data_IF_422728418783
#
_entry.id   IF_422728418783
#
_cell.length_a   1.000
_cell.length_b   1.000
_cell.length_c   1.000
_cell.angle_alpha   90.00
_cell.angle_beta   90.00
_cell.angle_gamma   90.00
#
_symmetry.space_group_name_H-M   'P 1'
#
loop_
_entity.id
_entity.type
_entity.pdbx_description
1 polymer ?
#
# COMPACT_ATOMS: atom_id res chain seq x y z
N UNK A 1 27.10 15.64 -20.18
CA UNK A 1 26.17 14.31 -20.50
C UNK A 1 26.58 13.72 -19.22
N UNK A 2 25.16 13.87 -18.13
CA UNK A 2 25.09 12.87 -17.21
C UNK A 2 25.07 11.17 -16.91
N UNK A 3 26.51 10.47 -17.19
CA UNK A 3 25.90 9.18 -17.14
C UNK A 3 24.93 8.27 -16.35
N UNK A 4 23.59 8.00 -16.77
CA UNK A 4 22.86 7.17 -16.25
C UNK A 4 23.73 5.71 -16.00
N UNK A 5 23.88 5.86 -14.70
CA UNK A 5 24.19 4.39 -13.93
C UNK A 5 22.92 3.98 -13.58
N UNK A 6 22.46 2.73 -14.52
CA UNK A 6 21.49 2.24 -13.97
C UNK A 6 21.96 1.52 -12.62
N UNK A 7 21.01 1.75 -11.24
CA UNK A 7 21.37 1.50 -10.09
C UNK A 7 21.34 -0.18 -10.06
N UNK A 8 22.63 -1.02 -9.70
CA UNK A 8 22.77 -2.57 -9.76
C UNK A 8 21.25 -2.51 -9.06
N UNK A 9 20.95 -3.79 -9.70
CA UNK A 9 20.59 -4.87 -8.69
C UNK A 9 20.44 -4.92 -7.27
N UNK A 10 21.60 -5.13 -7.29
CA UNK A 10 22.64 -5.05 -5.95
C UNK A 10 21.99 -4.00 -4.82
N UNK A 11 22.38 -2.87 -5.79
CA UNK A 11 22.22 -1.35 -4.78
C UNK A 11 20.82 -1.05 -4.84
N UNK A 12 19.51 -1.15 -5.38
CA UNK A 12 18.53 -1.30 -5.24
C UNK A 12 18.15 -2.04 -3.99
N UNK A 13 18.58 -3.70 -4.13
CA UNK A 13 18.62 -4.08 -2.79
C UNK A 13 18.98 -4.08 -1.57
N UNK A 14 19.63 -3.45 -1.33
CA UNK A 14 20.64 -3.45 -0.20
C UNK A 14 19.63 -2.11 0.19
N UNK A 15 19.40 -0.99 -0.58
CA UNK A 15 18.43 0.29 0.12
C UNK A 15 17.38 -0.47 0.54
N UNK A 16 16.41 -1.16 -0.50
CA UNK A 16 15.81 -2.20 0.27
C UNK A 16 15.70 -2.59 1.26
N UNK A 17 16.27 -3.15 2.03
CA UNK A 17 16.56 -4.27 3.05
C UNK A 17 17.29 -3.18 4.01
N UNK A 18 17.64 -2.30 3.87
CA UNK A 18 17.69 -1.21 4.91
C UNK A 18 16.72 -0.40 5.34
N UNK A 19 15.99 -0.14 4.52
CA UNK A 19 14.58 0.47 4.59
C UNK A 19 13.97 0.01 6.00
N UNK A 20 13.72 -1.74 5.59
CA UNK A 20 12.61 -2.73 6.11
C UNK A 20 13.57 -3.28 7.24
N UNK A 21 14.70 -3.13 7.33
CA UNK A 21 15.66 -3.31 8.56
C UNK A 21 15.48 -2.17 9.77
N UNK A 22 15.35 -1.15 9.18
CA UNK A 22 15.32 0.33 10.40
C UNK A 22 13.88 0.53 10.40
N UNK A 23 12.49 -0.14 9.83
CA UNK A 23 11.51 0.54 10.53
C UNK A 23 11.25 -1.02 10.97
N UNK A 24 11.90 -2.53 10.72
CA UNK A 24 11.11 -3.32 11.72
C UNK A 24 11.76 -3.01 13.25
N UNK A 25 13.50 -2.97 13.16
CA UNK A 25 13.93 -2.45 14.42
C UNK A 25 13.15 -1.49 15.24
N UNK A 26 12.69 -0.30 14.47
CA UNK A 26 12.13 0.64 15.04
C UNK A 26 11.10 0.47 15.78
N UNK A 27 10.45 -0.25 15.25
CA UNK A 27 8.84 -1.17 15.96
C UNK A 27 8.98 -1.96 16.89
N UNK A 28 9.77 -3.03 16.53
CA UNK A 28 9.86 -4.16 17.43
C UNK A 28 11.09 -4.38 18.65
N UNK A 29 12.29 -2.95 18.45
CA UNK A 29 12.98 -2.80 19.60
C UNK A 29 12.80 -1.93 20.57
N UNK A 30 12.19 -0.86 19.98
CA UNK A 30 11.86 0.17 20.85
C UNK A 30 10.53 0.55 21.29
N UNK A 31 9.59 0.08 20.24
CA UNK A 31 8.09 -0.11 20.62
C UNK A 31 7.63 1.48 20.73
N UNK A 32 8.09 2.13 19.62
CA UNK A 32 8.21 3.95 19.22
C UNK A 32 6.95 3.92 18.16
N UNK A 33 6.35 5.07 18.42
CA UNK A 33 5.17 5.61 17.49
C UNK A 33 6.18 4.96 15.76
N UNK A 34 5.39 4.57 15.31
CA UNK A 34 5.62 4.42 13.79
C UNK A 34 6.69 5.96 13.04
N UNK A 35 5.94 6.66 13.53
CA UNK A 35 6.00 8.37 12.78
C UNK A 35 7.82 8.63 12.92
N UNK A 36 8.16 8.07 14.54
CA UNK A 36 9.42 8.12 14.66
C UNK A 36 10.59 7.72 13.98
N UNK A 37 9.88 6.09 14.11
CA UNK A 37 10.75 5.44 13.12
C UNK A 37 11.02 5.39 11.93
N UNK A 38 10.39 6.15 11.28
CA UNK A 38 10.48 6.88 9.69
C UNK A 38 10.98 7.89 9.79
N UNK A 39 11.12 9.08 10.97
CA UNK A 39 12.21 9.87 10.97
C UNK A 39 13.70 9.26 10.74
N UNK A 40 13.78 8.36 11.72
CA UNK A 40 15.29 7.95 11.62
C UNK A 40 15.46 7.23 10.31
N UNK A 41 14.79 6.62 9.86
CA UNK A 41 14.34 5.86 8.28
C UNK A 41 15.10 6.66 7.68
N UNK A 42 14.66 7.97 7.38
CA UNK A 42 15.25 9.11 6.86
C UNK A 42 16.45 9.86 6.75
N UNK A 43 17.02 9.96 8.38
CA UNK A 43 18.03 10.25 9.06
C UNK A 43 18.98 9.03 8.58
N UNK A 44 19.12 8.29 8.28
CA UNK A 44 19.50 7.13 7.45
C UNK A 44 20.10 7.34 6.61
N UNK A 45 19.25 7.00 5.40
CA UNK A 45 19.33 7.55 4.19
C UNK A 45 19.85 8.66 3.83
N UNK A 46 19.53 10.18 4.69
CA UNK A 46 19.82 11.08 4.26
C UNK A 46 21.68 11.24 4.39
N UNK A 47 22.19 10.17 5.65
CA UNK A 47 23.49 10.52 5.66
C UNK A 47 24.05 9.41 4.18
N UNK A 48 23.60 8.49 3.86
CA UNK A 48 23.58 7.76 2.70
C UNK A 48 23.97 8.30 1.35
N UNK A 49 22.78 9.81 1.07
CA UNK A 49 22.61 10.27 0.24
C UNK A 49 23.97 11.28 0.02
N UNK A 50 24.37 11.99 1.26
CA UNK A 50 25.69 12.82 1.10
C UNK A 50 27.01 12.32 0.96
N UNK A 51 26.95 10.74 1.72
CA UNK A 51 27.88 10.28 0.57
C UNK A 51 28.04 9.82 -0.66
N UNK A 52 27.12 9.71 -1.39
CA UNK A 52 26.95 9.60 -2.31
C UNK A 52 26.98 10.76 -3.52
N UNK A 53 27.17 11.81 -2.95
CA UNK A 53 27.28 13.24 -3.84
C UNK A 53 25.77 13.43 -4.83
N UNK A 54 25.11 13.14 -4.32
CA UNK A 54 23.97 13.41 -5.29
C UNK A 54 23.14 14.44 -5.06
N UNK A 55 22.70 15.14 -6.69
CA UNK A 55 22.44 16.38 -6.61
C UNK A 55 21.29 17.00 -5.77
N UNK A 56 21.41 18.10 -5.00
CA UNK A 56 20.06 17.99 -4.12
C UNK A 56 18.79 18.55 -4.91
N UNK A 57 19.07 19.23 -6.49
CA UNK A 57 17.73 19.22 -7.51
C UNK A 57 17.38 17.42 -7.58
N UNK A 58 18.11 16.50 -7.63
CA UNK A 58 17.65 14.91 -8.13
C UNK A 58 17.02 14.45 -6.69
N UNK A 59 17.23 14.85 -5.91
CA UNK A 59 16.61 14.42 -4.72
C UNK A 59 15.30 15.09 -4.25
N UNK A 60 15.30 16.53 -4.60
CA UNK A 60 14.12 16.95 -4.30
C UNK A 60 12.69 17.25 -5.19
N UNK A 61 13.26 16.59 -6.46
CA UNK A 61 12.33 16.12 -7.27
C UNK A 61 11.95 14.74 -7.26
N UNK A 62 12.26 13.81 -6.38
CA UNK A 62 12.34 12.43 -5.89
C UNK A 62 11.66 12.29 -4.81
N UNK A 63 11.59 13.87 -3.85
CA UNK A 63 10.44 13.77 -2.72
C UNK A 63 9.37 14.35 -3.54
N UNK A 64 8.93 14.84 -3.99
CA UNK A 64 8.24 15.62 -5.05
C UNK A 64 6.90 14.46 -5.84
N UNK A 65 7.89 13.45 -6.64
CA UNK A 65 7.26 12.45 -7.20
C UNK A 65 6.60 11.34 -6.52
N UNK A 66 7.47 11.52 -5.06
CA UNK A 66 7.13 10.14 -4.12
C UNK A 66 5.82 10.46 -3.49
N UNK A 67 5.79 11.81 -3.03
CA UNK A 67 4.12 12.33 -2.32
C UNK A 67 3.11 12.57 -3.73
N UNK A 68 3.50 12.90 -4.29
CA UNK A 68 2.30 12.54 -5.70
C UNK A 68 1.64 11.62 -5.67
N UNK A 69 1.98 10.46 -5.29
CA UNK A 69 1.00 9.34 -5.02
C UNK A 69 0.35 8.99 -4.17
N UNK A 70 0.86 9.38 -3.24
CA UNK A 70 0.34 8.94 -1.86
C UNK A 70 -0.85 10.11 -1.22
N UNK A 71 -0.96 11.06 -1.77
CA UNK A 71 -2.25 11.81 -1.76
C UNK A 71 -3.45 11.41 -1.83
N UNK A 72 -3.65 10.60 -2.92
CA UNK A 72 -5.39 9.79 -3.32
C UNK A 72 -5.90 8.85 -1.65
N UNK A 73 -4.73 8.12 -0.96
CA UNK A 73 -4.86 7.10 -0.27
C UNK A 73 -5.30 7.58 0.97
N UNK A 74 -4.20 8.78 1.51
CA UNK A 74 -3.98 9.45 2.68
C UNK A 74 -6.12 10.29 2.71
N UNK A 75 -6.43 10.31 1.62
CA UNK A 75 -7.96 11.01 2.02
C UNK A 75 -8.74 10.36 2.13
N UNK A 76 -8.47 9.30 1.41
CA UNK A 76 -9.91 8.01 1.80
C UNK A 76 -9.74 7.46 3.06
N UNK A 77 -8.26 7.46 3.90
CA UNK A 77 -7.82 6.68 4.96
C UNK A 77 -8.52 7.66 6.36
N UNK A 78 -8.22 9.01 5.85
CA UNK A 78 -9.11 9.96 6.64
C UNK A 78 -10.72 10.22 6.65
N UNK A 79 -11.36 9.76 5.56
CA UNK A 79 -12.80 9.95 5.39
C UNK A 79 -13.00 8.76 6.09
N UNK A 80 -12.94 7.28 5.85
CA UNK A 80 -12.70 6.25 6.05
C UNK A 80 -13.06 6.11 7.86
N UNK A 81 -11.42 6.47 7.99
CA UNK A 81 -11.37 6.25 9.41
C UNK A 81 -12.36 7.29 9.99
N UNK A 82 -13.27 8.89 9.43
CA UNK A 82 -13.99 10.07 10.38
C UNK A 82 -15.13 8.98 10.46
N UNK A 83 -15.47 8.04 9.03
CA UNK A 83 -16.88 7.63 9.39
C UNK A 83 -17.20 6.40 9.97
N UNK A 84 -16.33 5.66 10.14
CA UNK A 84 -15.81 4.66 11.24
C UNK A 84 -16.18 5.22 12.65
N UNK A 85 -15.59 6.32 13.37
CA UNK A 85 -15.57 6.58 14.37
C UNK A 85 -16.85 7.55 14.64
N UNK A 86 -17.64 8.00 13.79
CA UNK A 86 -19.28 8.35 13.55
C UNK A 86 -20.56 6.86 14.20
N UNK A 87 -20.27 5.72 12.98
CA UNK A 87 -20.59 4.74 13.68
C UNK A 87 -20.37 3.95 14.66
N UNK A 88 -19.19 3.73 15.16
CA UNK A 88 -18.64 3.78 16.58
C UNK A 88 -19.88 4.32 17.81
N UNK A 89 -20.12 5.47 18.28
CA UNK A 89 -20.90 6.30 18.34
C UNK A 89 -22.27 5.94 18.32
N UNK A 90 -22.67 6.01 17.06
CA UNK A 90 -24.19 5.31 16.61
C UNK A 90 -24.19 4.01 17.47
N UNK A 91 -23.26 3.55 17.92
CA UNK A 91 -23.41 2.24 18.20
C UNK A 91 -24.01 0.99 17.35
N UNK A 92 -24.13 1.31 15.46
CA UNK A 92 -24.19 0.77 14.85
C UNK A 92 -23.02 -0.48 14.38
N UNK A 93 -21.85 -0.61 14.34
CA UNK A 93 -21.32 -1.24 14.42
C UNK A 93 -21.23 -2.43 15.48
N UNK A 94 -21.36 -2.45 17.51
CA UNK A 94 -21.45 -3.23 17.88
C UNK A 94 -22.79 -4.29 17.94
N UNK A 95 -23.82 -3.27 17.67
CA UNK A 95 -25.03 -4.03 17.18
C UNK A 95 -25.27 -4.49 16.02
N UNK A 96 -24.82 -4.64 15.31
CA UNK A 96 -24.07 -5.20 14.23
C UNK A 96 -23.51 -6.80 14.49
N UNK A 97 -22.63 -6.51 15.21
CA UNK A 97 -21.98 -7.79 15.40
C UNK A 97 -22.52 -8.98 16.61
N UNK A 98 -22.91 -8.52 17.33
CA UNK A 98 -24.04 -9.35 18.07
C UNK A 98 -25.41 -9.80 17.68
N UNK A 99 -25.58 -9.10 16.78
CA UNK A 99 -26.68 -9.67 15.85
C UNK A 99 -26.32 -10.54 14.93
N UNK A 100 -25.11 -10.53 14.35
CA UNK A 100 -24.64 -11.67 13.65
C UNK A 100 -23.97 -12.74 13.96
N UNK A 101 -24.00 -12.86 15.17
CA UNK A 101 -22.97 -14.33 16.21
C UNK A 101 -24.33 -14.77 16.47
N UNK A 102 -25.73 -14.10 15.92
CA UNK A 102 -26.77 -14.95 16.61
C UNK A 102 -27.27 -15.92 15.08
N UNK A 103 -27.21 -15.27 14.56
CA UNK A 103 -27.26 -15.87 13.38
C UNK A 103 -26.40 -16.66 12.47
N UNK A 104 -25.30 -16.60 12.89
CA UNK A 104 -24.14 -17.52 11.80
C UNK A 104 -23.31 -17.95 13.68
N UNK A 105 -22.97 -19.22 13.50
CA UNK A 105 -22.15 -19.73 14.36
C UNK A 105 -20.94 -19.44 14.25
N UNK A 106 -20.42 -18.97 15.56
CA UNK A 106 -18.48 -19.14 15.43
C UNK A 106 -17.71 -19.87 14.33
N UNK A 107 -18.05 -21.00 14.46
CA UNK A 107 -17.03 -21.91 14.00
C UNK A 107 -17.23 -21.73 12.27
N UNK A 108 -18.31 -21.39 11.36
CA UNK A 108 -18.71 -20.96 10.24
C UNK A 108 -18.11 -19.56 9.52
N UNK A 109 -17.60 -18.53 10.73
CA UNK A 109 -17.92 -17.31 10.67
C UNK A 109 -16.73 -16.73 9.44
N UNK A 110 -15.06 -17.88 10.06
CA UNK A 110 -13.94 -17.09 9.13
C UNK A 110 -13.98 -17.66 7.86
N UNK A 111 -14.04 -18.99 7.89
CA UNK A 111 -14.95 -19.27 5.97
C UNK A 111 -15.86 -18.13 5.51
N UNK A 112 -16.36 -17.86 5.48
CA UNK A 112 -17.33 -16.90 5.13
C UNK A 112 -16.71 -15.44 4.60
N UNK A 113 -16.06 -14.94 5.82
CA UNK A 113 -15.07 -13.59 5.50
C UNK A 113 -14.46 -13.98 4.56
N UNK A 114 -13.62 -15.13 4.31
CA UNK A 114 -12.52 -15.35 3.47
C UNK A 114 -13.18 -15.22 2.03
N UNK A 115 -14.45 -16.20 1.77
CA UNK A 115 -14.91 -16.06 0.67
C UNK A 115 -15.43 -14.63 -0.09
N UNK A 116 -16.35 -13.69 1.14
CA UNK A 116 -16.85 -12.43 0.37
C UNK A 116 -15.55 -11.37 0.48
N UNK A 117 -13.95 -11.81 0.98
CA UNK A 117 -13.29 -11.11 0.91
C UNK A 117 -12.24 -11.24 -0.77
N UNK A 118 -12.28 -12.55 -0.79
CA UNK A 118 -12.00 -13.32 -2.41
C UNK A 118 -12.97 -12.73 -3.46
N UNK A 119 -13.96 -12.57 -3.22
CA UNK A 119 -15.03 -12.49 -4.03
C UNK A 119 -14.98 -10.49 -4.88
N UNK A 120 -15.44 -9.43 -3.45
CA UNK A 120 -15.13 -8.44 -3.34
C UNK A 120 -14.15 -7.66 -4.03
N UNK A 121 -12.55 -8.23 -3.59
CA UNK A 121 -11.64 -8.31 -3.89
C UNK A 121 -11.28 -8.51 -5.95
N UNK A 122 -11.91 -9.92 -5.94
CA UNK A 122 -12.29 -10.29 -7.41
C UNK A 122 -13.25 -9.08 -8.30
N UNK A 123 -14.34 -8.71 -7.31
CA UNK A 123 -15.04 -7.85 -8.09
C UNK A 123 -14.50 -6.80 -8.60
N UNK A 124 -13.90 -5.81 -7.46
CA UNK A 124 -13.40 -4.47 -7.72
C UNK A 124 -11.91 -4.22 -8.56
N UNK A 125 -11.59 -5.28 -8.73
CA UNK A 125 -10.42 -5.45 -9.68
C UNK A 125 -11.08 -6.17 -11.28
N UNK A 126 -12.19 -6.60 -11.22
CA UNK A 126 -12.69 -6.82 -12.82
C UNK A 126 -14.14 -5.87 -13.54
N UNK A 127 -13.96 -5.16 -12.09
CA UNK A 127 -14.91 -3.58 -12.68
C UNK A 127 -14.38 -2.57 -13.19
N UNK A 128 -12.99 -2.66 -12.70
CA UNK A 128 -11.71 -1.42 -13.46
C UNK A 128 -11.80 -1.94 -14.80
N UNK A 129 -11.82 -3.30 -15.23
CA UNK A 129 -11.32 -3.63 -16.90
C UNK A 129 -12.38 -3.53 -17.88
N UNK A 130 -13.40 -3.59 -17.62
CA UNK A 130 -14.44 -2.83 -18.76
C UNK A 130 -15.24 -1.16 -18.63
N UNK A 131 -14.26 -0.23 -19.11
CA UNK A 131 -14.52 0.47 -18.92
C UNK A 131 -13.03 1.05 -20.39
N UNK A 132 -13.98 1.68 -21.43
CA UNK A 132 -13.14 1.99 -22.81
C UNK A 132 -12.18 2.50 -22.90
N UNK A 133 -11.02 2.06 -23.13
CA UNK A 133 -9.88 2.60 -23.44
C UNK A 133 -9.17 3.61 -23.53
N UNK A 134 -9.98 5.01 -23.00
CA UNK A 134 -9.55 6.12 -22.45
C UNK A 134 -9.23 6.12 -21.43
N UNK A 135 -9.31 5.71 -19.85
CA UNK A 135 -8.35 5.25 -18.84
C UNK A 135 -6.91 5.09 -18.95
N UNK A 136 -6.24 4.75 -19.96
CA UNK A 136 -5.15 4.47 -19.90
C UNK A 136 -4.03 5.64 -20.11
N UNK A 137 -4.59 7.04 -20.09
CA UNK A 137 -3.96 7.88 -20.36
C UNK A 137 -3.99 8.75 -19.44
N UNK A 138 -5.08 8.69 -18.49
CA UNK A 138 -5.58 9.39 -16.77
C UNK A 138 -4.87 8.39 -15.70
N UNK A 139 -4.74 7.54 -16.38
CA UNK A 139 -4.17 6.35 -15.17
C UNK A 139 -2.96 6.37 -15.41
N UNK A 140 -1.94 6.83 -16.28
CA UNK A 140 -0.45 7.27 -16.02
C UNK A 140 -0.01 7.34 -14.45
N UNK A 141 -0.51 6.68 -13.51
CA UNK A 141 0.41 6.81 -12.60
C UNK A 141 1.36 5.87 -11.46
N UNK A 142 2.95 5.84 -12.55
CA UNK A 142 4.24 5.71 -12.17
C UNK A 142 4.47 4.72 -10.99
N UNK A 143 3.79 3.80 -10.89
CA UNK A 143 4.14 2.38 -10.32
C UNK A 143 4.98 2.90 -9.22
N UNK A 144 3.66 1.98 -8.18
CA UNK A 144 4.73 1.20 -6.90
C UNK A 144 3.78 0.15 -6.10
N UNK A 145 2.28 -0.09 -6.50
CA UNK A 145 1.30 -0.30 -5.38
C UNK A 145 0.35 -1.67 -6.05
N UNK A 146 1.10 -3.15 -6.91
CA UNK A 146 0.29 -4.33 -7.20
C UNK A 146 1.03 -4.85 -8.58
N UNK A 147 2.45 -4.53 -8.94
CA UNK A 147 3.14 -4.95 -10.56
C UNK A 147 3.98 -6.46 -9.84
N UNK A 148 3.96 -6.72 -8.93
CA UNK A 148 4.12 -8.20 -8.52
C UNK A 148 3.13 -9.32 -8.15
N UNK A 149 1.95 -8.81 -7.67
CA UNK A 149 1.10 -9.84 -7.67
C UNK A 149 -0.52 -9.81 -8.91
N UNK A 150 0.19 -8.20 -10.05
CA UNK A 150 -0.95 -8.78 -10.77
C UNK A 150 -0.51 -9.47 -12.13
N UNK A 151 0.23 -10.14 -12.14
CA UNK A 151 1.26 -11.32 -13.09
C UNK A 151 0.09 -12.66 -12.92
N UNK A 152 0.37 -12.99 -11.79
CA UNK A 152 -0.40 -13.90 -11.33
C UNK A 152 -1.89 -13.90 -11.35
N UNK A 153 -2.74 -12.88 -11.11
CA UNK A 153 -3.97 -12.11 -11.29
C UNK A 153 -4.43 -12.38 -12.78
N UNK A 154 -3.75 -11.94 -13.77
CA UNK A 154 -3.93 -11.70 -15.15
C UNK A 154 -4.01 -13.09 -15.63
N UNK A 155 -3.47 -14.76 -14.89
CA UNK A 155 -3.94 -15.79 -15.33
C UNK A 155 -4.64 -16.45 -14.57
N UNK A 156 -5.69 -15.33 -13.59
CA UNK A 156 -6.31 -16.03 -12.31
C UNK A 156 -8.16 -15.94 -13.36
N UNK A 157 -8.18 -14.72 -14.15
CA UNK A 157 -9.00 -14.39 -14.83
C UNK A 157 -9.16 -15.48 -16.20
N UNK A 158 -8.11 -15.51 -16.93
CA UNK A 158 -8.53 -16.21 -18.25
C UNK A 158 -8.57 -18.12 -17.73
N UNK A 159 -8.20 -18.38 -16.88
CA UNK A 159 -8.83 -20.03 -16.49
C UNK A 159 -10.12 -20.06 -16.07
N UNK A 160 -10.78 -18.69 -15.04
CA UNK A 160 -12.25 -19.12 -14.62
C UNK A 160 -12.73 -18.85 -15.41
N UNK A 161 -12.87 -18.62 -17.07
CA UNK A 161 -13.97 -18.26 -17.84
C UNK A 161 -13.50 -19.50 -19.86
N UNK A 162 -12.68 -20.71 -18.77
CA UNK A 162 -12.11 -21.70 -19.81
C UNK A 162 -12.42 -22.91 -19.50
#
# INVERSE_FOLDING_TARGET
MKKENKPSLIEASIMLVIIIATIAIGVIALKIAPAIAILSAIGIVMIYTAVKRLSFETIHERIVSGITPGIVPIFIFILVGSLIAVWIQAGIIPTLMVVGFKIISVKWFVPSVFVVCALVGSAVKCIHCNVNHWDCILWNWNNDWTQSSLSSWCNCIRCGFR
#
